data_IF_094141178554
#
_entry.id   IF_094141178554
#
_cell.length_a   1.000
_cell.length_b   1.000
_cell.length_c   1.000
_cell.angle_alpha   90.00
_cell.angle_beta   90.00
_cell.angle_gamma   90.00
#
_symmetry.space_group_name_H-M   'P 1'
#
loop_
_entity.id
_entity.type
_entity.pdbx_description
1 polymer ?
#
# COMPACT_ATOMS: atom_id res chain seq x y z
N UNK A 1 34.07 28.26 -41.02
CA UNK A 1 32.69 27.76 -40.71
C UNK A 1 32.72 26.20 -39.79
N UNK A 2 32.32 26.23 -38.82
CA UNK A 2 32.48 24.55 -38.45
C UNK A 2 31.14 23.95 -39.06
N UNK A 3 31.27 22.97 -39.32
CA UNK A 3 29.97 21.93 -39.65
C UNK A 3 29.35 21.61 -38.67
N UNK A 4 27.85 22.23 -38.66
CA UNK A 4 27.10 21.54 -37.88
C UNK A 4 26.66 20.15 -38.15
N UNK A 5 27.38 19.08 -37.49
CA UNK A 5 27.24 17.59 -37.80
C UNK A 5 26.24 17.48 -36.72
N UNK A 6 24.86 17.91 -37.17
CA UNK A 6 23.13 17.56 -36.02
C UNK A 6 23.96 16.14 -35.82
N UNK A 7 23.59 15.34 -34.54
CA UNK A 7 23.33 14.12 -34.23
C UNK A 7 21.94 14.24 -34.67
N UNK A 8 21.96 12.90 -35.58
CA UNK A 8 20.37 12.32 -35.84
C UNK A 8 20.09 11.60 -35.35
N UNK A 9 18.81 11.75 -34.24
CA UNK A 9 18.67 10.62 -33.39
C UNK A 9 18.38 9.05 -33.81
N UNK A 10 19.40 8.42 -33.10
CA UNK A 10 19.46 7.27 -33.99
C UNK A 10 17.91 6.10 -33.94
N UNK A 11 17.13 6.71 -34.69
CA UNK A 11 15.88 5.41 -34.81
C UNK A 11 14.81 6.44 -34.39
N UNK A 12 13.80 6.64 -34.68
CA UNK A 12 12.40 7.13 -34.59
C UNK A 12 11.37 6.31 -33.37
N UNK A 13 11.73 6.14 -32.52
CA UNK A 13 11.94 5.05 -31.46
C UNK A 13 11.99 5.18 -29.86
N UNK A 14 10.87 5.57 -28.67
CA UNK A 14 10.57 6.04 -27.45
C UNK A 14 9.77 4.53 -27.35
N UNK A 15 10.13 4.19 -25.47
CA UNK A 15 8.89 3.89 -24.68
C UNK A 15 7.86 4.87 -24.59
N UNK A 16 7.31 4.62 -23.74
CA UNK A 16 6.40 5.43 -23.02
C UNK A 16 6.86 6.21 -22.33
N UNK A 17 7.41 6.22 -21.27
CA UNK A 17 8.29 6.86 -19.99
C UNK A 17 9.15 8.16 -20.53
N UNK A 18 10.13 7.32 -21.65
CA UNK A 18 10.68 7.79 -22.80
C UNK A 18 10.12 8.96 -23.65
N UNK A 19 8.87 8.67 -24.12
CA UNK A 19 8.37 10.06 -24.80
C UNK A 19 7.80 11.47 -23.72
N UNK A 20 7.39 10.99 -22.52
CA UNK A 20 7.12 12.04 -21.64
C UNK A 20 8.62 12.53 -20.92
N UNK A 21 9.71 11.86 -20.66
CA UNK A 21 11.01 12.78 -21.03
C UNK A 21 11.58 13.42 -21.94
N UNK A 22 11.00 12.74 -23.62
CA UNK A 22 11.70 13.78 -24.38
C UNK A 22 11.07 15.15 -24.86
N UNK A 23 9.28 15.18 -24.17
CA UNK A 23 8.89 16.64 -24.21
C UNK A 23 9.04 17.40 -23.08
N UNK A 24 9.53 16.99 -21.95
CA UNK A 24 9.79 17.89 -20.93
C UNK A 24 11.36 18.24 -21.43
N UNK A 25 12.09 17.41 -22.25
CA UNK A 25 13.75 17.89 -22.56
C UNK A 25 13.37 18.83 -23.40
N UNK A 26 12.22 18.75 -24.51
CA UNK A 26 11.47 19.28 -25.55
C UNK A 26 11.46 20.64 -24.92
N UNK A 27 10.97 21.00 -23.91
CA UNK A 27 10.22 22.30 -23.16
C UNK A 27 11.13 23.12 -23.00
N UNK A 28 12.05 21.72 -22.09
CA UNK A 28 13.53 22.93 -21.50
C UNK A 28 14.37 23.45 -22.74
N UNK A 29 14.51 22.96 -24.04
CA UNK A 29 15.19 23.42 -24.98
C UNK A 29 14.39 24.53 -25.74
N UNK A 30 12.63 24.72 -25.34
CA UNK A 30 12.11 25.79 -26.05
C UNK A 30 12.35 26.98 -24.67
N UNK A 31 12.66 26.90 -23.83
CA UNK A 31 12.88 27.87 -22.65
C UNK A 31 11.43 28.15 -21.89
N UNK A 32 10.61 26.82 -21.63
CA UNK A 32 9.58 26.10 -20.79
C UNK A 32 10.08 26.17 -19.52
N UNK A 33 10.32 26.56 -18.46
CA UNK A 33 11.42 26.56 -17.51
C UNK A 33 10.13 25.49 -16.54
N UNK A 34 8.79 25.97 -16.33
CA UNK A 34 7.46 25.67 -15.57
C UNK A 34 6.99 23.73 -16.13
N UNK A 35 6.96 23.27 -17.74
CA UNK A 35 7.18 22.35 -17.84
C UNK A 35 8.02 21.10 -16.73
N UNK A 36 7.57 20.21 -16.49
CA UNK A 36 8.43 19.15 -15.44
C UNK A 36 7.94 17.86 -15.67
N UNK A 37 8.61 16.99 -15.27
CA UNK A 37 8.22 15.64 -15.42
C UNK A 37 7.61 15.16 -13.93
N UNK A 38 6.39 14.00 -14.36
CA UNK A 38 5.66 13.48 -13.06
C UNK A 38 5.69 12.24 -13.95
N UNK A 39 6.02 11.59 -11.88
CA UNK A 39 6.30 9.61 -12.34
C UNK A 39 5.15 8.75 -11.60
N UNK A 40 4.51 8.35 -11.51
CA UNK A 40 4.00 7.45 -10.66
C UNK A 40 5.07 5.87 -10.47
N UNK A 41 4.79 5.18 -10.02
CA UNK A 41 5.29 3.52 -9.83
C UNK A 41 5.13 3.25 -11.32
N UNK A 42 4.81 3.35 -12.16
CA UNK A 42 4.63 2.69 -13.68
C UNK A 42 3.95 3.23 -14.61
N UNK A 43 3.91 4.98 -14.68
CA UNK A 43 3.05 6.07 -15.79
C UNK A 43 4.03 7.72 -15.38
N UNK A 44 4.02 8.02 -16.70
CA UNK A 44 4.84 9.12 -16.67
C UNK A 44 3.91 10.18 -17.35
N UNK A 45 3.66 11.44 -17.02
CA UNK A 45 3.11 12.41 -17.41
C UNK A 45 4.13 13.86 -17.38
N UNK A 46 3.59 15.47 -17.08
CA UNK A 46 3.98 16.20 -17.48
C UNK A 46 3.11 17.08 -16.25
N UNK A 47 3.43 17.56 -15.38
CA UNK A 47 3.04 18.47 -14.27
C UNK A 47 3.38 20.52 -14.93
N UNK A 48 2.79 21.34 -14.86
CA UNK A 48 2.98 22.68 -15.41
C UNK A 48 2.27 23.84 -15.07
N UNK A 49 2.90 25.14 -15.65
CA UNK A 49 1.64 26.05 -15.36
C UNK A 49 2.38 26.77 -14.14
N UNK A 50 1.63 27.43 -13.19
CA UNK A 50 1.60 28.36 -12.35
C UNK A 50 2.22 26.98 -11.16
N UNK A 51 2.69 27.33 -9.91
CA UNK A 51 3.12 26.40 -8.82
C UNK A 51 2.65 24.80 -8.86
N UNK A 52 2.98 24.45 -10.28
CA UNK A 52 3.14 22.85 -11.18
C UNK A 52 1.51 22.25 -11.23
N UNK A 53 0.38 23.16 -10.59
CA UNK A 53 -0.63 22.46 -10.07
C UNK A 53 -1.42 22.30 -11.57
N UNK A 54 -0.73 22.47 -12.86
CA UNK A 54 -1.54 21.51 -13.97
C UNK A 54 -0.66 20.27 -14.47
N UNK A 55 -1.92 19.32 -14.79
CA UNK A 55 -1.07 18.32 -15.41
C UNK A 55 -1.79 17.83 -17.33
N UNK A 56 -0.78 17.26 -17.26
CA UNK A 56 -1.34 16.83 -18.78
C UNK A 56 -0.67 15.29 -19.46
N UNK A 57 -1.60 14.27 -19.53
CA UNK A 57 -0.99 13.41 -20.50
C UNK A 57 -0.62 13.54 -21.60
N UNK A 58 0.54 13.10 -21.88
CA UNK A 58 1.43 13.21 -23.01
C UNK A 58 2.00 11.94 -23.97
N UNK A 59 2.05 10.78 -22.74
CA UNK A 59 2.12 9.56 -23.67
C UNK A 59 1.31 8.31 -23.77
N UNK A 60 1.39 6.96 -23.82
CA UNK A 60 0.93 5.66 -23.61
C UNK A 60 0.86 4.93 -22.18
N UNK A 61 -0.19 4.49 -21.73
CA UNK A 61 -0.26 3.37 -20.69
C UNK A 61 -0.43 2.23 -21.18
N UNK A 62 0.04 1.05 -20.99
CA UNK A 62 -0.63 -0.20 -20.92
C UNK A 62 -0.79 -0.72 -22.64
N UNK A 63 -0.81 -1.56 -23.20
CA UNK A 63 -1.38 -2.31 -24.58
C UNK A 63 -2.95 -1.97 -24.80
N UNK A 64 -3.03 -1.56 -25.69
CA UNK A 64 -4.77 -1.05 -26.33
C UNK A 64 -5.86 -0.85 -25.12
N UNK A 65 -5.15 0.14 -24.25
CA UNK A 65 -6.30 1.43 -23.50
C UNK A 65 -6.65 2.46 -24.64
N UNK A 66 -7.39 3.16 -23.91
CA UNK A 66 -7.59 4.64 -24.48
C UNK A 66 -6.20 5.69 -24.62
N UNK A 67 -6.40 6.36 -25.67
CA UNK A 67 -5.00 7.10 -25.59
C UNK A 67 -6.36 8.81 -24.50
N UNK A 68 -5.38 9.08 -23.62
CA UNK A 68 -5.57 10.29 -22.99
C UNK A 68 -5.17 11.41 -23.17
N UNK A 69 -4.06 11.56 -23.94
CA UNK A 69 -3.14 12.39 -24.07
C UNK A 69 -3.71 14.19 -24.08
N UNK A 70 -3.20 14.94 -23.49
CA UNK A 70 -3.80 16.16 -23.46
C UNK A 70 -5.34 16.20 -22.59
N UNK A 71 -4.91 15.01 -21.60
CA UNK A 71 -6.24 15.22 -20.54
C UNK A 71 -5.34 15.19 -19.22
N UNK A 72 -6.09 15.67 -18.14
CA UNK A 72 -5.48 15.84 -16.67
C UNK A 72 -5.98 14.52 -16.00
N UNK A 73 -4.70 14.00 -14.97
CA UNK A 73 -4.57 13.03 -14.32
C UNK A 73 -5.68 12.84 -13.24
N UNK A 74 -6.39 13.96 -13.11
CA UNK A 74 -7.45 13.89 -11.72
C UNK A 74 -8.47 12.82 -11.96
N UNK A 75 -8.88 12.30 -12.48
CA UNK A 75 -9.83 11.40 -12.82
C UNK A 75 -9.27 9.74 -12.19
N UNK A 76 -8.27 9.62 -12.62
CA UNK A 76 -7.40 8.37 -11.59
C UNK A 76 -6.79 8.52 -10.48
N UNK A 77 -6.38 10.09 -10.20
CA UNK A 77 -6.34 10.39 -8.55
C UNK A 77 -7.87 10.18 -7.72
N UNK A 78 -8.80 10.68 -8.28
CA UNK A 78 -10.07 10.25 -8.09
C UNK A 78 -10.56 9.01 -7.78
N UNK A 79 -10.07 8.25 -8.59
CA UNK A 79 -11.10 6.94 -8.59
C UNK A 79 -9.85 6.09 -7.58
N UNK A 80 -8.88 6.65 -6.83
CA UNK A 80 -7.97 5.95 -6.39
C UNK A 80 -7.29 4.50 -6.70
N UNK A 81 -6.56 4.48 -8.01
CA UNK A 81 -6.03 3.76 -8.83
C UNK A 81 -4.48 3.97 -8.21
N UNK A 82 -3.56 2.87 -8.49
CA UNK A 82 -1.84 2.42 -8.38
C UNK A 82 -1.48 3.35 -8.94
N UNK A 83 -2.01 3.29 -10.27
CA UNK A 83 -1.37 4.12 -11.42
C UNK A 83 -0.94 5.70 -11.24
N UNK A 84 -2.04 6.74 -10.31
CA UNK A 84 -1.42 7.22 -10.13
C UNK A 84 -1.52 8.17 -9.06
N UNK A 85 -1.13 6.75 -7.46
CA UNK A 85 -0.96 7.01 -6.60
C UNK A 85 -1.35 7.73 -5.65
N UNK A 86 -2.77 7.87 -5.59
CA UNK A 86 -4.13 8.65 -5.11
C UNK A 86 -3.61 10.36 -5.32
N UNK A 87 -2.85 10.91 -5.98
CA UNK A 87 -1.78 11.86 -6.09
C UNK A 87 -0.64 12.41 -5.62
N UNK A 88 -0.52 11.37 -4.72
CA UNK A 88 1.34 11.21 -3.69
C UNK A 88 2.44 10.57 -4.95
N UNK A 89 2.33 11.60 -6.31
CA UNK A 89 3.33 11.43 -7.33
C UNK A 89 4.64 11.87 -7.21
N UNK A 90 5.45 11.59 -7.55
CA UNK A 90 6.54 12.59 -8.34
C UNK A 90 6.61 13.57 -8.91
N UNK A 91 6.78 14.78 -8.30
CA UNK A 91 6.57 16.03 -9.01
C UNK A 91 8.51 16.88 -9.64
N UNK A 92 9.12 15.79 -10.35
CA UNK A 92 10.10 16.44 -10.18
C UNK A 92 10.80 17.52 -10.80
N UNK A 93 12.09 17.79 -9.93
CA UNK A 93 12.40 19.29 -10.43
C UNK A 93 13.68 19.32 -11.59
N UNK A 94 14.75 19.63 -12.21
CA UNK A 94 15.50 19.11 -12.55
C UNK A 94 16.66 18.21 -12.63
N UNK A 95 16.55 18.18 -11.47
CA UNK A 95 18.13 16.87 -10.40
C UNK A 95 17.09 15.63 -10.51
N UNK A 96 15.95 15.60 -10.29
CA UNK A 96 15.16 14.77 -10.18
C UNK A 96 14.64 14.07 -11.47
N UNK A 97 14.75 14.77 -12.65
CA UNK A 97 14.70 14.52 -14.24
C UNK A 97 15.95 13.61 -14.55
N UNK A 98 17.02 14.57 -13.67
CA UNK A 98 18.52 13.80 -14.21
C UNK A 98 18.43 12.53 -13.53
N UNK A 99 17.98 12.44 -12.15
CA UNK A 99 18.06 10.96 -11.77
C UNK A 99 17.10 9.85 -12.51
N UNK A 100 15.86 10.39 -12.86
CA UNK A 100 14.99 9.74 -13.51
C UNK A 100 16.09 8.67 -14.86
N UNK A 101 16.73 9.98 -15.65
CA UNK A 101 17.66 9.56 -16.88
C UNK A 101 18.57 8.24 -16.72
N UNK A 102 19.18 8.59 -15.24
CA UNK A 102 19.91 7.48 -14.43
C UNK A 102 19.25 6.34 -14.23
N UNK A 103 17.97 5.87 -13.66
CA UNK A 103 17.26 5.07 -13.46
C UNK A 103 17.43 4.37 -14.97
N UNK A 104 17.17 5.09 -15.37
CA UNK A 104 16.40 4.48 -17.05
C UNK A 104 17.47 4.31 -17.93
N UNK A 105 19.03 4.14 -17.46
CA UNK A 105 19.90 3.59 -18.10
C UNK A 105 19.74 1.71 -17.96
N UNK A 106 19.18 0.87 -18.97
CA UNK A 106 19.26 -0.43 -18.92
C UNK A 106 20.54 -1.05 -19.42
N UNK A 107 21.22 -1.54 -18.19
CA UNK A 107 22.37 -2.60 -18.47
C UNK A 107 22.75 -3.73 -19.58
N UNK A 108 21.17 -4.16 -20.06
CA UNK A 108 20.86 -5.44 -19.82
C UNK A 108 21.44 -5.46 -21.71
N UNK A 109 22.31 -6.91 -21.92
CA UNK A 109 22.73 -6.85 -23.58
C UNK A 109 21.61 -7.84 -24.06
N UNK A 110 21.29 -8.99 -22.48
CA UNK A 110 20.55 -10.05 -23.26
C UNK A 110 19.85 -10.84 -21.88
N UNK A 111 18.77 -11.30 -21.67
CA UNK A 111 17.78 -12.05 -21.22
C UNK A 111 19.09 -12.13 -19.57
N UNK A 112 20.12 -13.02 -20.43
CA UNK A 112 21.57 -13.68 -19.45
C UNK A 112 22.27 -12.76 -18.50
N UNK A 113 22.62 -11.82 -19.53
CA UNK A 113 24.00 -10.75 -19.55
C UNK A 113 23.63 -9.59 -19.42
N UNK A 114 24.49 -8.89 -18.48
CA UNK A 114 24.41 -7.32 -18.29
C UNK A 114 25.85 -6.69 -18.49
N UNK A 115 26.09 -5.61 -19.22
CA UNK A 115 26.84 -4.36 -19.12
C UNK A 115 27.69 -4.04 -17.69
N UNK A 116 28.82 -4.43 -17.48
CA UNK A 116 29.30 -3.98 -15.81
C UNK A 116 29.78 -2.57 -16.44
N UNK A 117 29.64 -2.35 -17.40
CA UNK A 117 30.57 -0.88 -17.24
C UNK A 117 29.31 0.03 -17.32
N UNK A 118 28.14 -0.34 -17.68
CA UNK A 118 26.41 0.21 -17.84
C UNK A 118 26.44 0.40 -16.24
N UNK A 119 26.45 -1.06 -15.62
CA UNK A 119 26.07 -1.09 -13.68
C UNK A 119 27.00 -0.09 -13.07
N UNK A 120 28.24 -0.08 -13.75
CA UNK A 120 29.30 0.68 -12.84
C UNK A 120 29.35 2.17 -12.96
N UNK A 121 28.48 2.41 -14.40
CA UNK A 121 27.76 3.81 -14.66
C UNK A 121 26.89 4.58 -13.75
N UNK A 122 25.69 3.93 -14.17
CA UNK A 122 24.29 3.74 -13.18
C UNK A 122 24.62 3.92 -11.70
N UNK A 123 25.54 3.12 -11.12
CA UNK A 123 26.03 3.30 -9.65
C UNK A 123 26.45 4.15 -9.48
N UNK A 124 27.36 4.51 -10.18
CA UNK A 124 28.56 5.76 -9.90
C UNK A 124 27.42 7.55 -9.85
N UNK A 125 26.56 7.67 -10.61
CA UNK A 125 26.20 8.66 -10.93
C UNK A 125 24.55 8.70 -9.99
N UNK A 126 24.07 7.57 -9.80
CA UNK A 126 23.18 7.43 -8.51
C UNK A 126 24.12 7.68 -7.36
N UNK A 127 25.16 7.68 -6.70
CA UNK A 127 26.01 8.34 -5.73
C UNK A 127 26.56 9.52 -5.94
N UNK A 128 26.31 9.92 -7.04
CA UNK A 128 26.96 11.54 -7.45
C UNK A 128 25.45 12.08 -6.70
N UNK A 129 24.49 11.83 -7.23
CA UNK A 129 22.26 12.29 -6.89
C UNK A 129 22.70 12.21 -5.57
N UNK A 130 22.73 11.07 -5.30
CA UNK A 130 22.97 11.04 -3.69
C UNK A 130 23.08 11.57 -3.05
N UNK A 131 25.03 12.05 -2.95
CA UNK A 131 25.75 13.17 -2.14
C UNK A 131 25.36 14.26 -2.17
N UNK A 132 24.76 14.95 -3.46
CA UNK A 132 23.75 16.23 -4.32
C UNK A 132 22.52 16.04 -3.46
N UNK A 133 22.08 15.06 -2.36
CA UNK A 133 20.99 15.37 -1.93
C UNK A 133 19.94 14.97 -3.23
N UNK A 134 19.51 14.69 -4.14
CA UNK A 134 18.78 14.55 -4.93
C UNK A 134 18.09 13.33 -5.51
N UNK A 135 18.26 12.40 -4.62
CA UNK A 135 17.81 10.91 -4.19
C UNK A 135 16.98 11.33 -3.24
N UNK A 136 16.94 12.41 -2.45
CA UNK A 136 15.84 12.19 -1.01
C UNK A 136 14.47 12.13 -1.44
N UNK A 137 14.04 12.83 -2.61
CA UNK A 137 12.66 12.59 -2.63
C UNK A 137 12.39 11.34 -4.13
N UNK A 138 12.76 10.36 -3.89
CA UNK A 138 13.16 9.67 -4.99
C UNK A 138 12.85 7.86 -4.73
N UNK A 139 11.92 7.46 -4.02
CA UNK A 139 11.77 6.44 -3.75
C UNK A 139 12.85 5.43 -4.19
N UNK A 140 12.13 4.84 -5.39
CA UNK A 140 12.85 4.04 -6.38
C UNK A 140 14.33 4.08 -6.72
N UNK A 141 14.62 5.26 -6.96
CA UNK A 141 16.11 5.11 -7.10
C UNK A 141 17.01 4.81 -6.22
N UNK A 142 16.45 5.41 -5.26
CA UNK A 142 17.30 4.22 -3.67
C UNK A 142 17.21 2.99 -3.78
N UNK A 143 15.75 2.47 -4.20
CA UNK A 143 16.16 0.80 -4.42
C UNK A 143 17.01 0.62 -5.15
N UNK A 144 17.15 1.40 -6.37
CA UNK A 144 17.97 0.83 -7.80
C UNK A 144 19.34 0.97 -7.16
N UNK A 145 20.13 2.15 -6.13
CA UNK A 145 20.87 1.82 -5.88
C UNK A 145 21.70 1.02 -4.96
N UNK A 146 20.32 0.68 -3.95
CA UNK A 146 20.71 -0.41 -3.33
C UNK A 146 21.05 -1.82 -3.75
N UNK A 147 19.95 -1.92 -5.22
CA UNK A 147 20.28 -3.33 -5.76
C UNK A 147 21.55 -3.50 -6.44
N UNK A 148 22.43 -2.59 -6.52
CA UNK A 148 23.42 -1.80 -7.25
C UNK A 148 24.59 -2.19 -6.33
N UNK A 149 24.48 -2.04 -5.24
CA UNK A 149 25.09 -1.93 -3.65
C UNK A 149 25.16 -3.47 -3.78
N UNK A 150 24.53 -4.13 -3.43
CA UNK A 150 24.33 -5.86 -3.14
C UNK A 150 25.04 -6.33 -4.30
N UNK A 151 25.41 -5.93 -5.44
CA UNK A 151 25.97 -6.42 -6.62
C UNK A 151 27.51 -6.29 -6.77
N UNK A 152 27.91 -4.93 -6.41
CA UNK A 152 28.76 -5.46 -6.35
C UNK A 152 29.25 -3.65 -5.37
N UNK A 153 29.41 -4.08 -4.06
CA UNK A 153 29.47 -2.79 -3.12
C UNK A 153 30.80 -2.26 -3.16
N UNK A 154 30.10 -0.82 -2.49
CA UNK A 154 31.26 0.67 -2.86
C UNK A 154 32.03 0.84 -1.68
N UNK A 155 33.47 0.66 -1.27
CA UNK A 155 34.13 0.63 -0.33
C UNK A 155 33.58 2.01 0.56
N UNK A 156 33.41 2.08 1.36
CA UNK A 156 32.97 3.12 2.47
C UNK A 156 31.45 3.97 2.60
N UNK A 157 30.64 2.98 1.50
CA UNK A 157 29.14 3.52 1.18
C UNK A 157 28.05 2.98 2.34
N UNK A 158 26.95 3.14 2.41
CA UNK A 158 26.57 2.51 3.24
C UNK A 158 25.88 1.39 2.54
N UNK A 159 25.16 0.31 3.37
CA UNK A 159 25.05 -0.95 2.81
C UNK A 159 23.23 -0.99 2.53
N UNK A 160 23.46 -1.70 1.66
CA UNK A 160 21.86 -2.49 0.68
C UNK A 160 20.85 -2.28 1.51
N UNK A 161 20.76 -2.59 3.10
CA UNK A 161 19.76 -2.55 3.89
C UNK A 161 19.19 -0.85 4.68
N UNK A 162 20.30 -0.30 4.67
CA UNK A 162 20.21 1.13 4.58
C UNK A 162 19.98 2.27 3.40
N UNK A 163 19.92 1.56 2.29
CA UNK A 163 19.37 2.36 1.32
C UNK A 163 17.77 1.80 1.15
N UNK A 164 17.25 0.62 1.00
CA UNK A 164 16.21 1.01 1.03
C UNK A 164 15.46 1.07 2.33
N UNK A 165 15.78 0.63 3.41
CA UNK A 165 14.91 1.90 4.24
C UNK A 165 15.05 3.56 4.37
N UNK A 166 16.08 4.21 3.49
CA UNK A 166 16.03 5.32 2.67
C UNK A 166 15.05 5.65 2.42
N UNK A 167 14.71 4.41 1.04
CA UNK A 167 13.82 4.44 0.29
C UNK A 167 12.29 4.60 0.45
N UNK A 168 12.24 3.71 1.89
CA UNK A 168 11.05 3.75 2.35
C UNK A 168 10.66 4.68 3.74
N UNK A 169 11.76 5.57 3.57
CA UNK A 169 11.67 6.68 4.69
C UNK A 169 11.30 8.02 3.57
N UNK A 170 11.70 8.25 2.43
CA UNK A 170 11.34 8.97 1.57
C UNK A 170 9.97 9.22 0.98
N UNK A 171 9.42 7.75 0.62
CA UNK A 171 7.98 7.41 0.38
C UNK A 171 7.09 8.35 1.65
N UNK A 172 7.59 7.59 2.97
CA UNK A 172 6.73 8.19 4.33
C UNK A 172 6.83 9.32 4.50
N UNK A 173 7.87 10.41 4.20
CA UNK A 173 8.12 11.88 4.25
C UNK A 173 7.25 12.60 3.44
N UNK A 174 7.47 11.98 2.10
CA UNK A 174 6.92 13.43 0.69
C UNK A 174 6.19 12.65 0.29
N UNK A 175 5.53 11.30 0.41
CA UNK A 175 4.65 10.64 -0.64
C UNK A 175 3.57 9.77 0.30
N UNK A 176 3.16 10.64 1.57
CA UNK A 176 1.91 9.83 2.73
C UNK A 176 2.21 8.29 2.68
N UNK A 177 3.58 7.79 2.63
CA UNK A 177 3.61 6.02 2.57
C UNK A 177 2.68 5.78 1.50
N UNK A 178 2.53 5.92 0.48
CA UNK A 178 1.96 5.61 -0.88
C UNK A 178 2.08 4.51 -1.32
N UNK A 179 3.33 4.72 -1.29
CA UNK A 179 3.95 3.81 -2.68
C UNK A 179 4.17 2.27 -2.23
N UNK A 180 4.75 1.08 -3.49
CA UNK A 180 4.20 -0.19 -2.96
C UNK A 180 5.58 -0.70 -3.10
N UNK A 181 6.87 0.11 -4.20
CA UNK A 181 7.64 -0.22 -4.89
C UNK A 181 9.29 -0.84 -3.47
N UNK A 182 9.26 0.55 -2.80
CA UNK A 182 10.00 0.44 -1.70
C UNK A 182 10.52 -0.57 -0.71
N UNK A 183 8.75 -1.36 -0.66
CA UNK A 183 8.17 -2.60 0.58
C UNK A 183 8.96 -3.45 -0.91
N UNK A 184 8.52 -3.34 -1.69
CA UNK A 184 8.81 -4.56 -3.03
C UNK A 184 10.31 -4.53 -2.59
N UNK A 185 11.22 -3.77 -2.98
CA UNK A 185 12.82 -3.93 -2.90
C UNK A 185 13.62 -4.23 -1.63
N UNK A 186 12.95 -4.38 -0.73
CA UNK A 186 13.64 -4.34 1.01
C UNK A 186 12.94 -6.30 0.57
N UNK A 187 11.75 -6.53 0.58
CA UNK A 187 11.24 -7.81 0.32
C UNK A 187 12.13 -8.60 -0.57
N UNK A 188 12.54 -8.73 -1.87
CA UNK A 188 13.60 -8.71 -3.00
C UNK A 188 14.78 -9.20 -2.06
N UNK A 189 15.59 -8.11 -1.60
CA UNK A 189 16.39 -8.24 -0.78
C UNK A 189 16.73 -9.65 0.15
N UNK A 190 15.31 -9.17 1.59
CA UNK A 190 15.49 -10.40 2.29
C UNK A 190 15.22 -11.26 1.62
N UNK A 191 14.24 -11.84 0.61
CA UNK A 191 13.95 -13.02 -0.36
C UNK A 191 15.44 -13.72 -0.69
N UNK A 192 15.96 -12.71 -1.53
CA UNK A 192 17.50 -13.45 -2.03
C UNK A 192 18.08 -13.98 -0.90
N UNK A 193 18.39 -12.89 -0.06
CA UNK A 193 19.36 -13.12 0.76
C UNK A 193 18.44 -14.51 2.28
N UNK A 194 17.16 -15.20 2.06
CA UNK A 194 16.97 -16.20 2.92
C UNK A 194 16.25 -15.96 4.07
N UNK A 195 16.21 -14.13 4.22
CA UNK A 195 15.43 -13.88 5.93
C UNK A 195 14.25 -13.63 5.88
N UNK A 196 13.89 -15.14 5.63
CA UNK A 196 11.99 -15.47 5.12
C UNK A 196 11.07 -14.24 6.02
N UNK A 197 11.77 -13.96 7.65
CA UNK A 197 10.62 -13.39 8.14
C UNK A 197 10.86 -12.28 8.02
N UNK A 198 12.07 -11.20 7.43
CA UNK A 198 11.61 -9.98 7.25
C UNK A 198 11.12 -9.55 5.82
N UNK A 199 11.64 -10.97 5.51
CA UNK A 199 10.46 -10.97 3.61
C UNK A 199 9.19 -10.77 3.21
N UNK A 200 8.44 -11.81 4.71
CA UNK A 200 7.23 -11.95 4.91
C UNK A 200 6.59 -10.05 5.50
N UNK A 201 6.83 -10.18 6.43
CA UNK A 201 7.24 -8.51 6.80
C UNK A 201 6.82 -7.38 5.83
N UNK A 202 8.23 -7.37 5.25
CA UNK A 202 8.05 -6.42 4.18
C UNK A 202 7.01 -6.16 2.55
N UNK A 203 6.73 -7.60 2.48
CA UNK A 203 5.39 -7.70 1.95
C UNK A 203 3.82 -8.10 2.55
N UNK A 204 4.14 -8.00 4.08
CA UNK A 204 2.82 -7.66 4.40
C UNK A 204 2.65 -6.02 4.94
N UNK A 205 4.04 -5.17 4.85
CA UNK A 205 3.79 -3.84 4.37
C UNK A 205 3.67 -3.49 3.09
N UNK A 206 3.74 -4.02 2.03
CA UNK A 206 3.21 -3.75 0.81
C UNK A 206 1.80 -4.07 0.50
N UNK A 207 1.52 -4.63 1.74
CA UNK A 207 -0.03 -5.22 1.30
C UNK A 207 -0.93 -4.00 2.55
N UNK A 208 0.07 -3.73 3.34
CA UNK A 208 -0.70 -2.36 4.23
C UNK A 208 -0.84 -1.14 3.39
N UNK A 209 -0.33 -1.24 2.08
CA UNK A 209 -0.13 -0.04 1.35
C UNK A 209 -1.47 0.12 0.64
N UNK A 210 -1.14 -1.38 -0.31
CA UNK A 210 -2.15 -1.28 -1.54
C UNK A 210 -3.72 -1.29 -0.78
N UNK A 211 -3.73 -1.59 0.24
CA UNK A 211 -5.28 -1.54 1.22
C UNK A 211 -6.12 -0.62 0.48
N UNK A 212 -5.46 0.73 0.83
CA UNK A 212 -6.08 1.76 0.65
C UNK A 212 -6.36 2.45 -0.61
N UNK A 213 -5.92 1.43 -1.55
CA UNK A 213 -6.43 1.34 -3.25
C UNK A 213 -7.46 1.05 -3.55
N UNK A 214 -8.23 1.28 -4.72
CA UNK A 214 -8.78 0.38 -6.09
C UNK A 214 -8.41 -0.11 -7.22
N UNK A 215 -8.19 -1.36 -7.19
CA UNK A 215 -7.57 -1.62 -8.38
C UNK A 215 -8.40 -1.64 -9.63
N UNK A 216 -7.84 -0.70 -10.15
CA UNK A 216 -8.23 -0.55 -11.49
C UNK A 216 -7.65 -1.33 -12.39
N UNK A 217 -8.38 -1.59 -13.95
CA UNK A 217 -7.75 -2.20 -14.64
C UNK A 217 -6.22 -2.17 -15.11
N UNK A 218 -6.02 -0.87 -15.21
CA UNK A 218 -4.84 -0.06 -15.56
C UNK A 218 -3.71 -0.52 -14.77
N UNK A 219 -3.54 -0.97 -13.79
CA UNK A 219 -2.83 -1.56 -12.46
C UNK A 219 -2.42 -3.14 -12.51
N UNK A 220 -2.45 -3.06 -13.76
CA UNK A 220 -1.93 -4.59 -14.14
C UNK A 220 -0.67 -5.33 -14.04
N UNK A 221 0.07 -4.25 -13.85
CA UNK A 221 1.59 -4.64 -13.56
C UNK A 221 1.88 -4.89 -11.84
N UNK A 222 1.08 -4.00 -11.06
CA UNK A 222 1.48 -4.41 -9.13
C UNK A 222 0.24 -5.71 -9.23
N UNK A 223 -0.50 -5.54 -9.70
CA UNK A 223 -1.51 -7.10 -9.79
C UNK A 223 -0.73 -8.20 -10.06
N UNK A 224 0.24 -8.43 -11.11
CA UNK A 224 0.90 -9.64 -11.44
C UNK A 224 2.46 -9.30 -10.24
N UNK A 225 2.71 -8.63 -9.69
CA UNK A 225 3.60 -8.51 -8.72
C UNK A 225 3.13 -9.40 -7.31
N UNK A 226 2.09 -8.59 -6.80
CA UNK A 226 1.73 -8.99 -6.40
C UNK A 226 0.70 -10.82 -6.06
N UNK A 227 0.59 -11.10 -7.61
CA UNK A 227 0.41 -12.11 -7.99
C UNK A 227 1.12 -13.46 -7.47
N UNK A 228 2.65 -12.98 -8.00
CA UNK A 228 3.61 -14.16 -8.59
C UNK A 228 4.17 -14.29 -7.27
N UNK A 229 4.12 -12.93 -6.36
CA UNK A 229 4.87 -12.78 -4.86
C UNK A 229 3.77 -14.19 -4.06
N UNK A 230 2.10 -13.90 -4.08
CA UNK A 230 1.46 -15.15 -3.45
C UNK A 230 1.19 -16.14 -3.89
N UNK A 231 1.78 -16.86 -4.86
CA UNK A 231 1.54 -17.91 -6.37
C UNK A 231 2.57 -18.57 -6.42
N UNK A 232 3.71 -17.95 -6.53
CA UNK A 232 5.18 -18.73 -6.90
C UNK A 232 5.98 -18.44 -5.94
N UNK A 233 6.16 -17.36 -5.41
CA UNK A 233 7.74 -17.05 -4.32
C UNK A 233 7.34 -17.21 -3.10
N UNK A 234 6.40 -16.96 -2.06
CA UNK A 234 5.97 -17.30 -0.65
C UNK A 234 5.87 -18.53 -0.62
N UNK A 235 5.33 -19.84 -1.49
CA UNK A 235 4.88 -20.65 -1.58
C UNK A 235 6.01 -22.04 -2.19
N UNK A 236 7.20 -20.99 -2.79
CA UNK A 236 8.58 -22.07 -2.90
C UNK A 236 9.60 -21.41 -1.71
N UNK A 237 9.34 -20.60 -1.28
CA UNK A 237 10.39 -19.93 -0.05
C UNK A 237 9.61 -20.70 1.47
N UNK A 238 8.60 -21.15 1.30
CA UNK A 238 8.27 -21.84 2.58
C UNK A 238 8.18 -23.11 2.20
N UNK A 239 8.36 -23.68 1.09
CA UNK A 239 8.46 -24.80 0.71
C UNK A 239 10.05 -25.38 0.78
N UNK A 240 11.07 -24.54 0.08
CA UNK A 240 12.55 -24.40 0.60
C UNK A 240 13.04 -25.00 2.42
N UNK A 241 12.46 -23.58 3.47
CA UNK A 241 12.36 -23.55 4.49
C UNK A 241 11.66 -24.84 5.56
N UNK A 242 10.42 -25.45 4.86
CA UNK A 242 10.27 -26.67 5.20
C UNK A 242 10.89 -28.20 5.06
N UNK A 243 11.73 -28.13 3.64
CA UNK A 243 12.90 -28.89 2.93
C UNK A 243 14.00 -28.50 4.04
N UNK A 244 14.42 -27.46 4.85
CA UNK A 244 15.86 -27.42 5.69
C UNK A 244 15.20 -28.05 6.93
N UNK A 245 14.20 -27.93 7.43
CA UNK A 245 13.56 -28.39 9.08
C UNK A 245 13.16 -29.80 9.17
N UNK A 246 13.14 -30.16 7.94
CA UNK A 246 13.36 -31.77 8.01
C UNK A 246 14.22 -32.25 8.80
N UNK A 247 14.53 -33.43 9.77
CA UNK A 247 15.80 -33.78 9.79
C UNK A 247 16.35 -34.56 9.12
N UNK A 248 17.85 -34.76 8.86
CA UNK A 248 18.71 -35.78 7.51
C UNK A 248 18.47 -36.91 8.00
N UNK A 249 17.22 -37.72 7.35
CA UNK A 249 17.13 -39.30 7.58
C UNK A 249 18.04 -39.99 6.56
N UNK A 250 19.02 -40.58 7.29
CA UNK A 250 20.21 -41.49 6.58
C UNK A 250 21.30 -40.80 5.55
N UNK A 251 21.99 -40.36 6.03
CA UNK A 251 23.33 -39.74 5.33
C UNK A 251 24.01 -40.69 6.73
N UNK A 252 24.62 -41.28 6.09
CA UNK A 252 25.97 -42.96 6.76
C UNK A 252 26.72 -41.52 7.48
N UNK A 253 27.56 -42.20 8.44
CA UNK A 253 28.64 -41.60 9.47
C UNK A 253 29.42 -40.87 8.16
N UNK A 254 29.51 -39.38 7.62
CA UNK A 254 30.77 -39.08 7.29
C UNK A 254 30.70 -37.60 6.47
N UNK A 255 31.86 -36.50 6.42
CA UNK A 255 31.28 -35.59 5.94
C UNK A 255 30.03 -34.55 6.58
N UNK A 256 30.64 -34.09 8.02
CA UNK A 256 30.12 -32.87 8.16
C UNK A 256 31.10 -31.43 7.33
N UNK A 257 30.24 -30.39 6.02
CA UNK A 257 31.21 -29.65 6.01
C UNK A 257 31.12 -28.87 6.95
N UNK A 258 32.46 -28.11 7.17
CA UNK A 258 32.71 -26.76 7.87
C UNK A 258 32.94 -25.63 6.94
N UNK A 259 31.91 -24.72 7.78
CA UNK A 259 31.50 -23.13 7.11
C UNK A 259 30.70 -22.88 7.08
N UNK A 260 29.11 -23.07 7.54
CA UNK A 260 28.02 -23.02 7.49
C UNK A 260 27.96 -21.85 8.70
N UNK A 261 27.11 -20.89 8.59
CA UNK A 261 27.11 -19.81 9.30
C UNK A 261 25.55 -20.12 10.55
N UNK A 262 25.73 -20.77 11.78
CA UNK A 262 24.53 -21.24 12.58
C UNK A 262 23.83 -19.97 12.87
N UNK A 263 22.76 -20.26 12.20
CA UNK A 263 21.51 -19.65 12.25
C UNK A 263 21.23 -19.94 13.96
N UNK A 264 21.20 -18.97 14.74
CA UNK A 264 20.45 -19.41 15.96
C UNK A 264 19.05 -19.12 16.44
N UNK A 265 18.25 -19.02 15.13
CA UNK A 265 16.85 -19.00 15.59
C UNK A 265 16.06 -20.06 15.31
N UNK A 266 14.91 -20.38 15.75
CA UNK A 266 13.78 -21.25 15.12
C UNK A 266 13.68 -21.02 13.73
N UNK A 267 13.11 -22.10 12.85
CA UNK A 267 12.44 -22.10 11.59
C UNK A 267 11.48 -21.64 11.62
N UNK A 268 11.34 -20.43 10.05
CA UNK A 268 10.25 -19.52 10.09
C UNK A 268 8.62 -19.90 10.07
N UNK A 269 8.93 -21.33 10.11
CA UNK A 269 7.53 -21.87 9.89
C UNK A 269 7.05 -22.54 11.47
N UNK A 270 7.54 -21.92 12.55
CA UNK A 270 7.60 -22.40 13.90
C UNK A 270 7.62 -20.86 14.48
N UNK A 271 7.77 -19.88 14.12
CA UNK A 271 7.48 -18.58 14.79
C UNK A 271 5.93 -18.05 14.13
N UNK A 272 5.06 -17.44 14.90
CA UNK A 272 4.17 -17.15 14.97
C UNK A 272 3.77 -15.70 14.37
N UNK A 273 5.19 -14.35 14.33
CA UNK A 273 5.01 -13.94 13.38
C UNK A 273 5.13 -13.90 12.25
N UNK A 274 5.88 -14.65 11.80
CA UNK A 274 5.90 -15.28 10.37
C UNK A 274 4.03 -15.18 10.07
N UNK A 275 3.85 -16.20 10.75
CA UNK A 275 2.29 -16.48 10.25
C UNK A 275 1.03 -15.23 10.12
N UNK A 276 1.56 -14.53 11.14
CA UNK A 276 0.92 -13.36 11.47
C UNK A 276 1.44 -12.20 10.39
N UNK A 277 2.24 -11.94 9.44
CA UNK A 277 2.62 -11.47 8.73
C UNK A 277 2.15 -11.70 7.00
N UNK A 278 1.97 -13.18 7.33
CA UNK A 278 1.20 -14.17 6.31
C UNK A 278 0.14 -13.84 5.96
N UNK A 279 -0.50 -13.42 6.96
CA UNK A 279 -2.15 -13.52 6.87
C UNK A 279 -2.48 -11.60 6.84
N UNK A 280 -1.56 -11.00 7.15
CA UNK A 280 -1.52 -9.56 7.14
C UNK A 280 -1.45 -8.86 5.43
N UNK A 281 -0.27 -9.66 5.12
CA UNK A 281 -0.63 -10.07 3.58
C UNK A 281 -1.45 -10.11 2.86
N UNK A 282 -2.03 -11.00 3.13
CA UNK A 282 -4.08 -11.68 2.41
C UNK A 282 -4.60 -10.45 2.81
N UNK A 283 -4.50 -9.85 4.32
CA UNK A 283 -5.57 -9.47 4.49
C UNK A 283 -5.74 -8.03 3.49
N UNK A 284 -4.47 -7.82 3.43
CA UNK A 284 -4.47 -6.15 2.44
C UNK A 284 -5.17 -6.16 1.26
N UNK A 285 -4.52 -7.19 0.75
CA UNK A 285 -5.14 -7.71 -0.88
C UNK A 285 -6.63 -8.30 -0.96
N UNK A 286 -6.66 -8.46 -0.14
CA UNK A 286 -8.59 -8.37 0.72
C UNK A 286 -8.94 -7.42 0.34
N UNK A 287 -8.25 -6.52 1.06
CA UNK A 287 -9.13 -4.91 1.41
C UNK A 287 -8.90 -4.46 0.42
N UNK A 288 -7.71 -4.45 -0.40
CA UNK A 288 -7.48 -3.60 -2.06
C UNK A 288 -8.92 -4.01 -2.89
N UNK A 289 -9.48 -4.94 -2.57
CA UNK A 289 -10.58 -5.36 -3.36
C UNK A 289 -11.58 -4.81 -3.01
N UNK A 290 -11.74 -4.27 -1.66
CA UNK A 290 -13.17 -4.12 -1.40
C UNK A 290 -13.71 -2.60 -2.06
N UNK A 291 -14.68 -2.34 -2.53
CA UNK A 291 -14.84 -0.84 -3.43
C UNK A 291 -13.89 -0.88 -5.06
N UNK A 292 -13.15 -1.85 -5.24
CA UNK A 292 -12.40 -1.84 -6.47
C UNK A 292 -13.42 -2.21 -7.88
N UNK A 293 -13.59 -1.31 -8.81
CA UNK A 293 -14.26 -1.96 -9.84
C UNK A 293 -13.89 -2.90 -10.56
N UNK A 294 -12.77 -3.53 -10.58
CA UNK A 294 -12.21 -5.03 -10.92
C UNK A 294 -12.05 -5.83 -9.72
N UNK A 295 -12.78 -7.42 -9.55
CA UNK A 295 -11.80 -8.26 -8.64
C UNK A 295 -10.66 -8.67 -8.88
N UNK A 296 -9.99 -8.87 -7.62
CA UNK A 296 -8.59 -9.60 -7.41
C UNK A 296 -8.53 -10.49 -7.25
N UNK A 297 -9.18 -11.00 -6.00
CA UNK A 297 -9.15 -12.93 -5.69
C UNK A 297 -10.39 -13.60 -6.66
N UNK A 298 -9.25 -14.94 -6.99
CA UNK A 298 -9.60 -16.19 -7.61
C UNK A 298 -8.79 -17.27 -7.25
N UNK A 299 -9.69 -18.33 -8.29
CA UNK A 299 -9.41 -19.87 -7.33
C UNK A 299 -8.02 -20.36 -7.56
N UNK A 300 -6.98 -19.27 -7.97
CA UNK A 300 -5.72 -19.50 -8.27
C UNK A 300 -5.29 -18.99 -6.95
N UNK A 301 -4.87 -17.55 -6.61
CA UNK A 301 -5.04 -17.31 -4.86
C UNK A 301 -5.54 -18.10 -3.62
N UNK A 302 -6.76 -18.79 -4.14
CA UNK A 302 -7.26 -19.17 -3.19
C UNK A 302 -6.30 -21.17 -2.91
N UNK A 303 -5.96 -21.47 -4.04
CA UNK A 303 -4.66 -22.79 -3.72
C UNK A 303 -3.83 -22.56 -3.37
N UNK A 304 -2.72 -21.27 -3.55
CA UNK A 304 -2.11 -20.93 -2.88
C UNK A 304 -1.83 -20.51 -1.39
N UNK A 305 -2.50 -19.71 -1.30
CA UNK A 305 -3.50 -19.51 0.49
C UNK A 305 -3.44 -20.58 1.34
N UNK A 306 -4.36 -22.05 0.70
CA UNK A 306 -4.23 -22.57 1.04
C UNK A 306 -3.20 -24.06 1.79
N UNK A 307 -2.00 -23.81 0.37
CA UNK A 307 -0.73 -24.47 0.82
C UNK A 307 0.08 -24.04 1.62
N UNK A 308 0.13 -22.44 1.47
CA UNK A 308 0.83 -21.83 2.33
C UNK A 308 0.45 -22.15 4.12
N UNK A 309 -0.52 -21.17 4.19
CA UNK A 309 -1.60 -21.98 5.90
C UNK A 309 -1.34 -23.18 6.11
N UNK A 310 -0.74 -24.32 5.11
CA UNK A 310 -0.73 -25.82 5.60
C UNK A 310 1.12 -25.83 5.79
N UNK A 311 1.76 -24.75 5.75
CA UNK A 311 3.48 -25.13 6.08
C UNK A 311 3.25 -24.41 7.48
N UNK A 312 2.67 -24.31 8.19
CA UNK A 312 2.21 -23.60 9.36
C UNK A 312 1.63 -24.34 10.54
N UNK A 313 2.15 -25.49 11.26
CA UNK A 313 1.62 -26.29 12.27
C UNK A 313 0.35 -25.29 13.33
N UNK A 314 -0.41 -26.21 13.36
CA UNK A 314 -1.74 -26.28 13.81
C UNK A 314 -1.41 -24.99 15.12
N UNK A 315 -0.46 -25.47 15.79
CA UNK A 315 0.51 -25.24 17.50
C UNK A 315 1.23 -23.67 17.19
N UNK A 316 1.43 -23.59 16.08
CA UNK A 316 1.72 -22.30 15.61
C UNK A 316 0.83 -21.18 15.47
N UNK A 317 -0.03 -21.53 14.52
CA UNK A 317 -1.11 -20.77 14.03
C UNK A 317 -1.70 -20.40 14.78
N UNK A 318 -2.13 -21.34 16.12
CA UNK A 318 -3.28 -20.93 17.27
C UNK A 318 -2.93 -20.01 18.47
N UNK A 319 -1.18 -19.62 18.54
CA UNK A 319 -0.68 -18.56 19.06
C UNK A 319 -0.87 -17.56 18.72
N UNK A 320 -1.33 -16.94 17.44
CA UNK A 320 -1.72 -15.60 16.77
C UNK A 320 -3.36 -15.75 17.28
N UNK A 321 -3.13 -14.16 18.13
CA UNK A 321 -4.29 -13.77 18.60
C UNK A 321 -4.80 -12.85 17.36
N UNK A 322 -6.20 -13.60 16.69
CA UNK A 322 -6.87 -12.80 15.58
C UNK A 322 -7.78 -12.10 16.37
N UNK A 323 -8.09 -10.46 15.70
CA UNK A 323 -8.40 -9.53 16.29
C UNK A 323 -9.91 -9.00 15.32
N UNK A 324 -11.35 -9.12 15.34
CA UNK A 324 -12.00 -8.65 14.70
C UNK A 324 -12.12 -6.81 14.87
N UNK A 325 -11.50 -6.04 13.77
CA UNK A 325 -11.78 -4.67 14.56
C UNK A 325 -13.48 -4.39 14.06
N UNK A 326 -14.41 -4.53 14.52
CA UNK A 326 -15.31 -3.55 14.30
C UNK A 326 -15.41 -1.89 13.89
N UNK A 327 -15.85 -1.84 13.17
CA UNK A 327 -15.64 0.19 12.80
C UNK A 327 -16.09 1.05 13.74
N UNK A 328 -15.73 1.27 14.44
CA UNK A 328 -16.10 2.34 15.71
C UNK A 328 -17.06 3.46 14.60
N UNK A 329 -18.04 3.27 14.97
CA UNK A 329 -19.00 3.79 14.92
C UNK A 329 -18.73 5.70 14.98
N UNK A 330 -18.63 6.86 14.06
CA UNK A 330 -18.52 7.98 14.52
C UNK A 330 -19.86 8.57 15.19
N UNK A 331 -19.80 8.88 16.56
CA UNK A 331 -20.59 9.41 16.96
C UNK A 331 -20.63 11.01 16.56
N UNK A 332 -20.28 11.19 15.45
CA UNK A 332 -20.37 12.60 15.28
C UNK A 332 -21.83 13.00 14.11
N UNK A 333 -23.13 11.98 13.92
CA UNK A 333 -24.04 12.57 13.68
C UNK A 333 -24.76 13.53 14.33
N UNK A 334 -24.46 14.84 14.00
CA UNK A 334 -25.84 15.94 14.52
C UNK A 334 -26.56 14.91 13.83
N UNK A 335 -27.92 15.32 14.56
CA UNK A 335 -29.20 14.59 14.22
C UNK A 335 -29.86 16.11 13.42
N UNK A 336 -30.17 15.87 12.35
CA UNK A 336 -29.89 17.23 11.22
C UNK A 336 -31.66 18.20 11.37
N UNK A 337 -31.39 18.99 11.49
CA UNK A 337 -32.19 20.13 11.99
C UNK A 337 -33.70 20.30 10.70
N UNK A 338 -34.98 19.91 11.11
CA UNK A 338 -35.96 19.70 10.03
C UNK A 338 -36.29 20.86 9.82
N UNK A 339 -36.21 21.82 8.94
CA UNK A 339 -36.66 22.59 8.76
C UNK A 339 -38.48 22.91 8.34
N UNK A 340 -38.96 23.71 9.56
CA UNK A 340 -40.71 23.41 9.58
C UNK A 340 -41.37 24.90 8.75
N UNK A 341 -41.08 25.15 7.56
CA UNK A 341 -41.40 26.30 6.70
C UNK A 341 -42.72 26.15 5.86
N UNK A 342 -43.67 24.76 6.26
CA UNK A 342 -44.70 24.93 5.37
C UNK A 342 -45.88 24.83 6.26
N UNK A 343 -46.83 26.32 5.80
CA UNK A 343 -48.64 26.02 6.09
C UNK A 343 -48.92 25.95 7.53
N UNK A 344 -49.03 27.53 7.75
CA UNK A 344 -50.35 27.81 8.08
C UNK A 344 -50.89 29.69 8.31
N UNK A 345 -51.59 30.10 7.95
CA UNK A 345 -52.30 31.40 7.70
C UNK A 345 -53.11 31.93 8.81
N UNK A 346 -52.65 33.13 9.10
CA UNK A 346 -53.73 34.26 10.08
C UNK A 346 -53.19 34.55 11.48
N UNK A 347 -53.34 36.26 11.55
CA UNK A 347 -52.57 37.11 12.64
C UNK A 347 -54.24 37.53 13.43
N UNK A 348 -53.92 38.86 14.27
CA UNK A 348 -52.95 39.46 13.93
C UNK A 348 -52.48 40.14 16.00
N UNK A 349 -51.74 41.41 15.78
CA UNK A 349 -52.21 41.96 16.90
C UNK A 349 -51.41 41.27 18.55
N UNK A 350 -50.27 42.19 18.71
CA UNK A 350 -50.15 43.59 19.45
C UNK A 350 -48.96 43.62 20.52
N UNK A 351 -48.03 44.42 20.34
CA UNK A 351 -46.85 44.99 21.12
C UNK A 351 -46.12 44.26 22.18
N UNK A 352 -45.62 44.20 23.51
CA UNK A 352 -44.15 45.89 23.47
C UNK A 352 -42.90 45.22 23.61
N UNK A 353 -41.51 46.03 24.09
CA UNK A 353 -40.94 45.83 23.92
C UNK A 353 -39.40 45.75 24.89
N UNK A 354 -38.26 46.10 25.59
CA UNK A 354 -37.30 44.64 26.02
C UNK A 354 -36.27 45.80 27.39
N UNK A 355 -35.68 45.15 27.67
CA UNK A 355 -34.07 45.17 28.74
C UNK A 355 -34.14 46.00 30.08
N UNK A 356 -33.15 46.37 30.34
CA UNK A 356 -31.55 46.02 30.59
C UNK A 356 -31.10 46.00 32.55
N UNK A 357 -29.82 45.54 32.78
CA UNK A 357 -29.39 45.08 34.06
C UNK A 357 -28.54 46.10 34.78
N UNK A 358 -27.61 45.95 35.89
CA UNK A 358 -26.95 44.93 36.39
C UNK A 358 -26.47 45.26 37.65
N UNK A 359 -26.11 43.98 39.07
CA UNK A 359 -24.64 44.07 39.95
C UNK A 359 -24.69 44.75 41.48
N UNK A 360 -24.33 44.68 41.86
CA UNK A 360 -22.95 43.78 42.34
C UNK A 360 -22.58 43.08 43.54
N UNK A 361 -21.80 42.25 44.23
CA UNK A 361 -20.44 41.74 44.94
C UNK A 361 -20.53 42.27 46.48
N UNK A 362 -20.05 41.49 47.61
CA UNK A 362 -18.82 40.30 47.94
C UNK A 362 -18.16 39.87 49.04
N UNK A 363 -17.92 38.83 49.51
CA UNK A 363 -17.25 38.26 50.29
C UNK A 363 -17.96 38.47 52.28
N UNK A 364 -17.27 37.84 53.24
CA UNK A 364 -16.31 37.04 53.33
C UNK A 364 -15.94 35.84 54.51
N UNK A 365 -14.88 34.86 54.48
CA UNK A 365 -14.09 33.77 54.93
C UNK A 365 -14.46 33.19 56.74
N UNK A 366 -14.93 32.41 57.23
CA UNK A 366 -13.49 31.49 57.78
C UNK A 366 -13.55 30.24 58.96
N UNK A 367 -12.73 29.04 58.84
CA UNK A 367 -12.63 28.10 59.82
C UNK A 367 -12.78 26.75 60.21
N UNK A 368 -12.38 26.06 61.12
CA UNK A 368 -12.27 24.47 61.09
C UNK A 368 -12.32 24.02 62.64
N UNK A 369 -11.99 23.32 63.02
CA UNK A 369 -13.15 22.00 63.09
C UNK A 369 -13.99 21.41 64.28
N UNK A 370 -13.76 20.02 64.93
CA UNK A 370 -13.20 19.46 65.80
C UNK A 370 -13.41 17.81 65.54
N UNK A 371 -13.66 17.43 66.26
CA UNK A 371 -13.26 15.72 66.79
C UNK A 371 -14.31 14.49 67.13
N UNK A 372 -13.66 13.16 66.89
CA UNK A 372 -13.52 12.46 67.69
C UNK A 372 -14.92 10.91 67.60
N UNK A 373 -14.65 9.83 67.40
CA UNK A 373 -15.55 8.37 67.93
C UNK A 373 -16.01 7.78 68.47
N UNK A 374 -16.93 6.49 68.62
CA UNK A 374 -15.77 5.19 68.36
C UNK A 374 -17.13 4.15 67.94
N UNK A 375 -16.08 2.94 67.46
CA UNK A 375 -16.59 1.58 67.96
C UNK A 375 -17.86 0.79 67.10
N UNK A 376 -17.85 0.12 66.19
CA UNK A 376 -18.77 -1.01 65.72
C UNK A 376 -18.33 -2.25 65.36
N UNK A 377 -19.10 -3.67 65.49
CA UNK A 377 -18.54 -4.71 64.82
C UNK A 377 -18.63 -4.83 62.88
N UNK A 378 -17.26 -6.04 62.63
CA UNK A 378 -17.44 -5.56 60.64
C UNK A 378 -18.34 -7.02 60.08
N UNK A 379 -18.49 -6.71 58.28
CA UNK A 379 -18.88 -7.68 57.53
C UNK A 379 -17.99 -7.71 56.80
N UNK A 380 -17.57 -8.77 56.19
CA UNK A 380 -16.76 -9.40 55.19
C UNK A 380 -16.03 -8.89 54.28
N UNK A 381 -15.16 -9.20 53.80
CA UNK A 381 -14.21 -8.78 52.75
C UNK A 381 -14.69 -9.19 51.38
N UNK A 382 -14.89 -7.84 50.59
CA UNK A 382 -14.59 -8.25 49.69
C UNK A 382 -13.40 -8.52 48.67
N UNK A 383 -13.43 -9.80 48.20
CA UNK A 383 -12.36 -10.04 47.56
C UNK A 383 -11.36 -9.58 46.48
N UNK A 384 -9.66 -9.44 46.21
CA UNK A 384 -9.41 -9.23 45.46
C UNK A 384 -9.75 -8.69 43.85
N UNK A 385 -9.67 -7.55 42.95
CA UNK A 385 -10.26 -7.96 41.69
C UNK A 385 -9.52 -8.50 40.55
N UNK A 386 -10.34 -9.71 39.92
CA UNK A 386 -10.37 -10.06 39.19
C UNK A 386 -8.93 -9.75 38.64
N UNK A 387 -7.96 -10.88 38.19
CA UNK A 387 -6.45 -10.43 37.37
C UNK A 387 -7.01 -9.57 36.43
N UNK A 388 -6.91 -8.46 35.56
CA UNK A 388 -7.01 -8.66 34.35
C UNK A 388 -6.58 -9.40 33.17
N UNK A 389 -6.69 -10.13 32.59
CA UNK A 389 -6.26 -11.01 31.21
C UNK A 389 -5.25 -11.46 30.77
N UNK A 390 -4.59 -11.91 31.72
CA UNK A 390 -2.77 -12.16 31.06
C UNK A 390 -2.55 -11.69 29.72
N UNK A 391 -1.79 -11.10 28.71
CA UNK A 391 -1.36 -10.16 27.81
C UNK A 391 -1.07 -11.65 26.75
N UNK A 392 -1.44 -11.50 26.03
CA UNK A 392 -1.97 -12.92 24.85
C UNK A 392 0.03 -13.42 24.84
N UNK A 393 -0.12 -14.73 24.76
CA UNK A 393 1.71 -15.03 24.82
C UNK A 393 2.18 -15.47 23.48
N UNK A 394 1.41 -14.11 22.32
CA UNK A 394 1.50 -14.67 20.99
C UNK A 394 1.29 -13.26 20.34
N UNK A 395 1.74 -12.92 19.07
CA UNK A 395 0.77 -11.92 18.20
C UNK A 395 -0.43 -11.49 17.85
N UNK A 396 -0.41 -10.22 18.23
CA UNK A 396 -2.10 -9.98 18.27
C UNK A 396 -2.11 -9.03 16.39
N UNK A 397 -3.11 -9.79 16.00
CA UNK A 397 -3.25 -9.22 14.57
C UNK A 397 -4.94 -9.11 14.22
N UNK A 398 -5.09 -7.77 14.37
CA UNK A 398 -6.45 -7.12 13.53
C UNK A 398 -6.65 -6.49 12.10
N UNK A 399 -7.32 -7.82 11.61
CA UNK A 399 -8.07 -8.08 10.25
C UNK A 399 -8.90 -6.58 10.07
N UNK A 400 -8.70 -5.83 8.42
CA UNK A 400 -9.05 -5.03 7.96
C UNK A 400 -10.28 -5.63 7.39
N UNK A 401 -9.82 -6.03 6.21
CA UNK A 401 -11.10 -6.79 5.54
C UNK A 401 -12.12 -7.79 5.72
N UNK A 402 -12.97 -8.00 5.26
CA UNK A 402 -14.40 -9.16 5.71
C UNK A 402 -13.93 -10.56 5.45
N UNK A 403 -13.36 -10.75 3.84
CA UNK A 403 -13.13 -11.58 4.11
C UNK A 403 -11.96 -12.37 4.70
N UNK A 404 -11.17 -11.83 5.53
CA UNK A 404 -10.09 -12.66 6.47
C UNK A 404 -10.73 -12.42 7.85
N UNK A 405 -11.54 -11.29 8.34
CA UNK A 405 -12.08 -11.70 9.38
C UNK A 405 -13.40 -12.58 9.11
N UNK A 406 -14.05 -13.06 8.04
CA UNK A 406 -15.31 -14.57 7.72
C UNK A 406 -14.14 -15.67 7.88
N UNK A 407 -12.76 -15.83 7.54
CA UNK A 407 -11.86 -16.73 7.59
C UNK A 407 -11.79 -16.78 8.85
N UNK A 408 -11.22 -15.61 10.05
CA UNK A 408 -10.79 -15.68 11.37
C UNK A 408 -10.42 -17.31 11.89
N UNK A 409 -11.52 -18.15 12.34
CA UNK A 409 -11.73 -19.40 12.75
C UNK A 409 -10.87 -20.51 11.99
N UNK A 410 -11.42 -20.38 10.83
CA UNK A 410 -10.53 -21.25 9.83
C UNK A 410 -9.25 -21.33 9.76
N UNK A 411 -8.68 -20.23 9.99
CA UNK A 411 -7.11 -20.11 9.60
C UNK A 411 -6.64 -20.31 10.96
N UNK A 412 -7.21 -20.67 12.14
CA UNK A 412 -6.32 -21.09 13.28
C UNK A 412 -7.18 -22.40 13.96
N UNK A 413 -7.86 -22.98 12.81
CA UNK A 413 -7.87 -24.18 13.01
C UNK A 413 -7.43 -25.30 13.00
N UNK A 414 -7.38 -26.48 14.23
CA UNK A 414 -6.11 -27.38 13.81
C UNK A 414 -5.79 -28.24 12.62
N UNK A 415 -7.19 -28.06 11.78
CA UNK A 415 -7.18 -28.93 10.44
C UNK A 415 -7.81 -27.56 9.98
N UNK A 416 -7.07 -27.69 8.79
CA UNK A 416 -7.36 -26.63 7.46
C UNK A 416 -8.56 -26.95 6.67
N UNK A 417 -9.37 -26.07 6.81
CA UNK A 417 -10.96 -26.44 5.96
C UNK A 417 -10.29 -25.55 4.36
N UNK A 418 -9.62 -26.48 3.49
CA UNK A 418 -9.54 -25.86 2.46
C UNK A 418 -10.79 -25.44 1.66
N UNK A 419 -11.72 -26.14 1.51
CA UNK A 419 -13.06 -26.10 0.48
C UNK A 419 -13.97 -24.84 1.32
N UNK A 420 -13.85 -24.84 2.83
CA UNK A 420 -14.37 -22.75 2.86
C UNK A 420 -13.28 -21.62 2.84
N UNK A 421 -11.88 -22.18 3.03
CA UNK A 421 -11.29 -20.85 2.70
C UNK A 421 -11.08 -20.68 1.35
N UNK A 422 -11.59 -21.87 0.58
CA UNK A 422 -11.48 -21.46 -0.40
C UNK A 422 -12.91 -20.37 -1.07
N UNK A 423 -14.07 -21.15 -0.34
CA UNK A 423 -15.14 -20.55 -1.41
C UNK A 423 -14.97 -18.75 -0.71
N UNK A 424 -15.05 -18.71 0.73
CA UNK A 424 -14.44 -17.33 1.52
C UNK A 424 -13.80 -16.51 0.64
N UNK A 425 -12.59 -16.60 0.34
CA UNK A 425 -11.44 -15.66 -0.25
C UNK A 425 -11.88 -15.87 -1.35
N UNK A 426 -12.57 -16.86 -2.72
CA UNK A 426 -13.25 -16.23 -3.75
C UNK A 426 -14.74 -15.80 -3.96
N UNK A 427 -14.95 -15.63 -2.87
CA UNK A 427 -16.66 -15.22 -2.58
C UNK A 427 -16.30 -13.38 -3.31
N UNK A 428 -17.32 -12.78 -3.86
CA UNK A 428 -17.24 -11.47 -4.18
C UNK A 428 -18.01 -10.85 -3.24
N UNK A 429 -17.34 -10.00 -2.90
CA UNK A 429 -18.43 -9.28 -1.44
C UNK A 429 -19.29 -8.27 -2.14
N UNK A 430 -20.54 -9.09 -1.57
CA UNK A 430 -21.89 -8.43 -1.85
C UNK A 430 -22.05 -7.13 -1.43
N UNK A 431 -21.42 -5.72 -1.05
CA UNK A 431 -21.39 -5.08 -0.12
C UNK A 431 -21.92 -3.88 -1.05
N UNK A 432 -22.50 -3.68 -2.11
CA UNK A 432 -23.53 -2.70 -1.91
C UNK A 432 -24.63 -3.09 -1.94
N UNK A 433 -24.81 -3.04 -0.22
CA UNK A 433 -26.52 -2.89 0.08
C UNK A 433 -26.95 -2.08 -0.84
N UNK A 434 -28.02 -2.54 -1.22
CA UNK A 434 -29.09 -1.84 -2.26
C UNK A 434 -29.92 -0.98 -1.16
N UNK A 435 -29.38 0.19 -1.27
CA UNK A 435 -30.77 1.52 -0.61
C UNK A 435 -32.16 1.40 -1.28
N UNK A 436 -32.94 0.97 -0.63
CA UNK A 436 -34.23 -0.03 -1.39
C UNK A 436 -34.86 1.04 -1.66
N UNK A 437 -34.92 1.50 -3.13
CA UNK A 437 -35.93 2.20 -3.85
C UNK A 437 -36.78 1.22 -4.00
N UNK A 438 -38.19 2.13 -3.55
CA UNK A 438 -39.33 1.81 -3.80
C UNK A 438 -39.83 1.51 -5.52
N UNK A 439 -40.20 0.72 -5.78
CA UNK A 439 -40.98 0.27 -7.06
C UNK A 439 -41.53 1.33 -7.65
N UNK A 440 -41.59 1.97 -8.76
CA UNK A 440 -42.45 3.25 -9.22
C UNK A 440 -42.55 1.83 -11.02
N UNK A 441 -43.34 2.24 -11.73
CA UNK A 441 -44.07 1.67 -12.87
C UNK A 441 -43.51 1.41 -13.83
N UNK A 442 -43.31 0.49 -14.89
CA UNK A 442 -42.74 0.64 -16.35
C UNK A 442 -43.42 1.36 -17.25
N UNK A 443 -43.05 2.34 -18.07
CA UNK A 443 -43.56 3.23 -19.10
C UNK A 443 -42.55 2.61 -20.30
N UNK A 444 -43.24 1.79 -21.29
CA UNK A 444 -42.59 0.63 -22.27
C UNK A 444 -43.07 1.67 -23.81
N UNK A 445 -42.25 2.62 -23.85
CA UNK A 445 -42.33 3.41 -25.47
C UNK A 445 -40.58 3.86 -25.68
N UNK A 446 -40.45 4.33 -27.12
CA UNK A 446 -39.87 4.55 -27.19
C UNK A 446 -37.88 4.35 -27.89
N UNK A 447 -38.11 2.83 -28.04
CA UNK A 447 -37.42 1.86 -28.43
C UNK A 447 -37.42 2.37 -30.05
N UNK A 448 -37.81 3.10 -30.82
CA UNK A 448 -38.17 3.12 -31.92
C UNK A 448 -37.72 4.46 -32.90
N UNK A 449 -36.94 5.06 -32.94
CA UNK A 449 -36.18 5.88 -33.83
C UNK A 449 -34.51 5.68 -34.27
N UNK A 450 -34.23 5.06 -35.36
CA UNK A 450 -33.01 5.53 -35.87
C UNK A 450 -31.50 5.18 -35.56
N UNK A 451 -31.10 4.11 -35.90
CA UNK A 451 -29.79 3.88 -36.92
C UNK A 451 -30.11 3.41 -38.03
N UNK A 452 -28.89 3.52 -39.07
CA UNK A 452 -27.91 4.20 -38.57
C UNK A 452 -27.48 4.95 -40.08
N UNK A 453 -26.71 5.42 -40.63
CA UNK A 453 -25.82 5.74 -41.99
C UNK A 453 -24.23 5.31 -41.41
N UNK A 454 -23.84 5.23 -43.10
CA UNK A 454 -22.21 4.49 -43.24
C UNK A 454 -21.55 5.87 -44.55
N UNK A 455 -20.67 5.69 -44.10
CA UNK A 455 -19.31 6.37 -44.93
C UNK A 455 -19.25 7.80 -44.56
N UNK A 456 -18.04 8.87 -45.10
CA UNK A 456 -16.77 8.18 -45.37
C UNK A 456 -15.97 7.55 -44.40
#
# INVERSE_FOLDING_TARGET
>A
MIPLTRPIPAGTKLDSSGVAFAVVGACQALGLPDVHLALSEDHAWVVFGRDGEQTAEVTWHGKGNEDRRGQTVSAGVAERSWLYLKGSYLRCDRHMEVAFMVCAINPSIDLHTDSLELLQLQQRLLWVLYDMGHLERYPMALGNLADLEELEPTPGRPDPLTLYHKGISSARQHYSNDHIYPYMYLAGYHCRNKNVKEALQAWADTATVIQDYNYCREDEEIYKEFFDIANDVIPNLLKEVASLAEPPEDRGPGERPEGSPVQGGGSALQDPECFAHLLRFYDGICKWEEGSPTPVLHVGWATFLVQSLGRFDGQVRQKVTLVAREAEAHEDEEPGAEDPREGRRRGPRRESKPEEPPLPKKVPERRRPPPSTPAGPPRAEDGPPAPAPAPPEGPVLAFQSEKMKGMKELLVAAKINSSAIKLQLTAQSQVQMKKQKVSAPSDYTLAFLKRPRKAL
#
